data_IF_619231149118
#
_entry.id   IF_619231149118
#
_cell.length_a   1.000
_cell.length_b   1.000
_cell.length_c   1.000
_cell.angle_alpha   90.00
_cell.angle_beta   90.00
_cell.angle_gamma   90.00
#
_symmetry.space_group_name_H-M   'P 1'
#
loop_
_entity.id
_entity.type
_entity.pdbx_description
1 polymer ?
#
# COMPACT_ATOMS: atom_id res chain seq x y z
N UNK A 1 3.50 5.16 11.25
CA UNK A 1 3.97 4.28 9.93
C UNK A 1 2.83 4.19 8.33
N UNK A 2 3.30 4.79 7.60
CA UNK A 2 2.37 4.58 6.30
C UNK A 2 3.32 4.07 4.81
N UNK A 3 2.41 3.27 4.17
CA UNK A 3 2.12 2.63 2.71
C UNK A 3 1.26 3.45 1.84
N UNK A 4 2.08 4.51 1.41
CA UNK A 4 1.40 5.59 0.61
C UNK A 4 0.82 5.31 -1.10
N UNK A 5 1.43 4.30 -1.36
CA UNK A 5 1.56 3.64 -2.88
C UNK A 5 -0.41 2.82 -2.68
N UNK A 6 -0.17 2.12 -1.30
CA UNK A 6 -1.85 1.65 -1.65
C UNK A 6 -2.92 2.64 -0.72
N UNK A 7 -2.70 3.74 -0.31
CA UNK A 7 -3.53 4.76 -0.14
C UNK A 7 -4.14 5.37 -1.70
N UNK A 8 -2.97 5.93 -2.10
CA UNK A 8 -3.05 7.08 -2.96
C UNK A 8 -4.33 6.29 -4.34
N UNK A 9 -3.88 4.92 -4.32
CA UNK A 9 -4.67 3.98 -5.60
C UNK A 9 -6.11 3.99 -5.03
N UNK A 10 -6.13 3.42 -3.83
CA UNK A 10 -7.64 3.12 -2.74
C UNK A 10 -8.30 4.74 -2.82
N UNK A 11 -8.09 5.81 -2.59
CA UNK A 11 -8.62 7.18 -2.81
C UNK A 11 -8.98 7.56 -4.06
N UNK A 12 -8.27 7.13 -4.49
CA UNK A 12 -8.43 7.19 -6.72
C UNK A 12 -9.09 6.00 -7.06
N UNK A 13 -9.87 5.45 -6.58
CA UNK A 13 -10.75 4.51 -6.76
C UNK A 13 -12.16 4.84 -6.66
N UNK A 14 -12.16 5.42 -4.85
CA UNK A 14 -13.21 6.49 -4.47
C UNK A 14 -13.98 7.34 -5.12
N UNK A 15 -12.38 8.36 -5.04
CA UNK A 15 -13.19 9.99 -5.36
C UNK A 15 -12.76 9.93 -6.85
N UNK A 16 -12.11 9.19 -7.80
CA UNK A 16 -12.04 9.23 -9.44
C UNK A 16 -10.76 10.01 -9.48
N UNK A 17 -10.04 9.91 -10.74
CA UNK A 17 -9.04 10.80 -11.35
C UNK A 17 -9.48 12.43 -11.15
N UNK A 18 -8.65 13.09 -10.70
CA UNK A 18 -8.94 14.29 -11.03
C UNK A 18 -9.29 15.25 -9.80
N UNK A 19 -10.18 14.42 -8.58
CA UNK A 19 -10.90 15.72 -7.80
C UNK A 19 -9.94 16.24 -7.29
N UNK A 20 -9.98 17.37 -6.81
CA UNK A 20 -9.70 18.15 -5.72
C UNK A 20 -10.27 17.97 -4.66
N UNK A 21 -9.05 18.31 -4.12
CA UNK A 21 -9.13 17.87 -2.13
C UNK A 21 -8.83 16.79 -1.92
N UNK A 22 -8.35 15.33 -2.43
CA UNK A 22 -7.57 14.84 -1.66
C UNK A 22 -6.12 14.38 -2.30
N UNK A 23 -5.95 15.03 -2.74
CA UNK A 23 -4.16 14.56 -3.82
C UNK A 23 -3.64 14.80 -2.94
N UNK A 24 -3.43 16.08 -1.61
CA UNK A 24 -2.54 16.39 -0.87
C UNK A 24 -3.31 16.55 0.05
N UNK A 25 -2.96 14.73 1.00
CA UNK A 25 -3.30 14.28 2.30
C UNK A 25 -2.04 14.96 3.44
N UNK A 26 -2.80 15.52 4.48
CA UNK A 26 -1.60 15.89 5.57
C UNK A 26 -1.86 14.46 6.30
N UNK A 27 -0.80 13.57 6.31
CA UNK A 27 -1.08 12.33 6.77
C UNK A 27 -0.53 13.01 8.27
N UNK A 28 0.09 13.59 9.21
CA UNK A 28 0.51 14.36 9.99
C UNK A 28 -1.50 14.37 10.76
N UNK A 29 -1.69 15.30 9.90
CA UNK A 29 -3.29 15.76 10.60
C UNK A 29 -4.17 14.69 11.00
N UNK A 30 -4.04 13.39 9.70
CA UNK A 30 -5.15 12.58 9.75
C UNK A 30 -4.33 11.35 10.91
N UNK A 31 -3.21 10.89 10.79
CA UNK A 31 -2.66 10.22 12.15
C UNK A 31 -2.79 10.68 13.77
N UNK A 32 -3.16 12.03 13.73
CA UNK A 32 -3.70 12.72 15.02
C UNK A 32 -4.97 12.63 14.65
N UNK A 33 -5.78 12.62 13.67
CA UNK A 33 -7.27 12.52 14.05
C UNK A 33 -7.53 11.00 14.56
N UNK A 34 -6.76 9.47 14.15
CA UNK A 34 -6.78 9.01 14.37
C UNK A 34 -6.23 8.51 15.74
N UNK A 35 -5.60 9.01 16.17
CA UNK A 35 -4.71 9.38 17.63
C UNK A 35 -5.74 9.64 19.00
N UNK A 36 -6.74 8.73 19.01
CA UNK A 36 -7.83 9.30 20.19
C UNK A 36 -7.22 8.72 21.35
N UNK A 37 -6.34 8.45 21.72
CA UNK A 37 -5.84 8.12 23.05
C UNK A 37 -5.84 8.60 23.85
N UNK A 38 -6.12 8.54 25.36
CA UNK A 38 -5.90 9.68 26.25
C UNK A 38 -4.45 10.13 26.29
N UNK A 39 -4.12 12.00 26.44
CA UNK A 39 -3.36 12.28 26.52
C UNK A 39 -1.94 11.97 25.53
N UNK A 40 -2.43 11.38 24.30
CA UNK A 40 -1.57 10.92 23.60
C UNK A 40 -0.86 11.93 22.40
N UNK A 41 0.36 11.90 22.20
CA UNK A 41 0.73 12.92 21.05
C UNK A 41 1.51 12.09 20.10
N UNK A 42 1.36 12.10 18.67
CA UNK A 42 2.03 12.13 17.49
C UNK A 42 3.34 11.94 17.73
N UNK A 43 4.34 11.30 17.74
CA UNK A 43 5.86 11.54 18.20
C UNK A 43 6.59 11.91 16.84
N UNK A 44 6.33 10.73 15.92
CA UNK A 44 6.96 10.07 15.01
C UNK A 44 6.17 10.16 13.71
N UNK A 45 6.26 10.24 12.26
CA UNK A 45 5.69 9.70 11.38
C UNK A 45 6.87 9.50 10.53
N UNK A 46 6.91 7.67 10.29
CA UNK A 46 7.61 6.78 9.25
C UNK A 46 6.73 6.84 7.84
N UNK A 47 7.61 7.64 7.01
CA UNK A 47 6.56 7.08 5.71
C UNK A 47 7.54 6.72 4.74
N UNK A 48 6.43 5.40 4.22
CA UNK A 48 7.81 3.57 3.63
C UNK A 48 7.39 3.94 2.32
N UNK A 49 8.08 4.22 1.45
CA UNK A 49 7.89 4.32 0.07
C UNK A 49 9.05 3.85 -1.12
N UNK A 50 9.01 3.84 -2.21
CA UNK A 50 9.75 3.95 -2.86
C UNK A 50 9.80 4.40 -4.12
N UNK A 51 10.86 4.84 -4.95
CA UNK A 51 10.31 6.08 -6.13
C UNK A 51 9.99 5.17 -7.42
N UNK A 52 9.10 5.92 -7.69
CA UNK A 52 9.30 5.59 -9.21
C UNK A 52 10.16 5.66 -10.25
N UNK A 53 10.73 4.54 -10.94
CA UNK A 53 11.66 4.49 -11.64
C UNK A 53 11.63 5.78 -12.76
N UNK A 54 12.92 7.11 -12.50
CA UNK A 54 12.88 7.79 -13.45
C UNK A 54 12.83 7.78 -14.71
N UNK A 55 13.81 6.34 -15.14
CA UNK A 55 13.92 6.16 -16.87
C UNK A 55 12.63 5.48 -17.23
N UNK A 56 11.68 4.65 -16.38
CA UNK A 56 10.41 3.71 -16.92
C UNK A 56 9.85 5.00 -16.87
N UNK A 57 9.41 5.99 -16.35
CA UNK A 57 7.91 7.24 -16.21
C UNK A 57 8.87 8.23 -15.45
N UNK A 58 9.61 8.87 -16.41
CA UNK A 58 10.01 10.75 -16.05
C UNK A 58 8.65 11.24 -15.24
N UNK A 59 7.41 11.05 -15.49
CA UNK A 59 6.63 12.36 -15.27
C UNK A 59 6.22 11.58 -13.97
N UNK A 60 5.90 10.19 -13.40
CA UNK A 60 5.44 9.91 -12.28
C UNK A 60 6.39 10.18 -11.25
N UNK A 61 7.99 9.88 -11.57
CA UNK A 61 8.47 10.52 -10.81
C UNK A 61 8.74 11.95 -9.96
N UNK A 62 8.90 12.48 -11.39
CA UNK A 62 8.73 14.31 -11.01
C UNK A 62 7.30 13.91 -10.23
N UNK A 63 5.99 13.97 -10.33
CA UNK A 63 5.10 14.13 -9.34
C UNK A 63 5.31 13.47 -8.22
N UNK A 64 6.02 12.44 -7.89
CA UNK A 64 6.24 11.88 -6.53
C UNK A 64 7.22 12.53 -5.82
N UNK A 65 8.00 13.20 -6.54
CA UNK A 65 9.46 13.97 -6.18
C UNK A 65 8.69 15.56 -5.73
N UNK A 66 7.53 15.65 -6.09
CA UNK A 66 6.95 16.97 -5.58
C UNK A 66 6.35 16.86 -4.72
N UNK A 67 5.38 15.78 -4.78
CA UNK A 67 4.51 15.27 -3.52
C UNK A 67 5.30 15.10 -2.32
N UNK A 68 6.71 14.22 -2.10
CA UNK A 68 7.43 13.93 -1.01
C UNK A 68 7.83 14.83 -0.43
N UNK A 69 8.46 16.18 -1.70
CA UNK A 69 8.95 17.26 -1.36
C UNK A 69 8.15 18.33 0.24
N UNK A 70 6.75 18.15 -0.81
CA UNK A 70 5.76 18.88 0.09
C UNK A 70 5.18 18.38 1.20
N UNK A 71 5.50 16.95 1.34
CA UNK A 71 5.18 16.63 3.22
C UNK A 71 6.33 16.51 3.57
N UNK A 72 7.23 16.65 3.46
CA UNK A 72 8.98 17.46 4.08
C UNK A 72 8.63 18.61 4.54
N UNK A 73 8.59 19.26 3.56
CA UNK A 73 8.61 20.86 4.01
C UNK A 73 7.15 21.16 4.63
N UNK A 74 6.12 20.82 5.00
CA UNK A 74 5.11 20.98 5.47
C UNK A 74 5.05 20.55 7.05
N UNK A 75 6.15 19.12 6.68
CA UNK A 75 6.61 18.77 8.25
C UNK A 75 5.08 17.40 8.24
N UNK A 76 5.01 16.87 7.51
CA UNK A 76 3.50 15.69 7.26
C UNK A 76 3.79 14.79 7.65
N UNK A 77 5.62 14.41 7.54
CA UNK A 77 6.30 12.98 8.10
C UNK A 77 7.80 14.01 8.18
N UNK A 78 8.12 12.88 9.23
CA UNK A 78 9.01 13.26 9.79
C UNK A 78 10.58 12.21 9.25
N UNK A 79 10.56 11.15 9.21
CA UNK A 79 10.99 10.34 8.36
C UNK A 79 10.61 9.29 6.84
N UNK A 80 11.61 9.51 5.82
CA UNK A 80 11.25 8.81 4.91
C UNK A 80 12.26 8.13 4.52
N UNK A 81 11.35 6.73 4.62
CA UNK A 81 12.16 5.50 4.39
C UNK A 81 12.01 4.92 3.26
N UNK A 82 13.07 4.86 2.70
CA UNK A 82 12.87 4.07 1.04
C UNK A 82 13.10 2.91 0.70
N UNK A 83 11.89 2.36 -0.05
CA UNK A 83 12.35 1.02 -0.30
C UNK A 83 13.43 1.20 -1.68
N UNK A 84 12.77 0.30 -2.98
CA UNK A 84 13.25 0.20 -4.47
C UNK A 84 12.92 -1.27 -4.88
N UNK A 85 12.77 -0.38 -6.26
CA UNK A 85 11.82 -1.21 -7.58
C UNK A 85 13.39 -2.47 -7.72
N UNK A 86 12.83 -3.71 -7.89
CA UNK A 86 13.50 -4.73 -8.92
C UNK A 86 12.94 -4.75 -9.54
N UNK A 87 14.19 -5.10 -11.21
CA UNK A 87 13.49 -5.55 -12.37
C UNK A 87 14.44 -6.23 -13.12
N UNK A 88 13.70 -7.34 -14.00
CA UNK A 88 14.48 -8.75 -13.67
C UNK A 88 13.07 -9.44 -15.07
N UNK A 89 14.32 -10.05 -16.16
CA UNK A 89 13.39 -10.69 -17.06
C UNK A 89 12.72 -11.86 -16.89
N UNK A 90 11.49 -12.11 -16.87
CA UNK A 90 10.46 -12.68 -16.66
C UNK A 90 10.13 -13.76 -17.84
N UNK A 91 9.89 -14.86 -18.08
CA UNK A 91 9.03 -15.81 -19.03
C UNK A 91 8.09 -16.31 -18.80
N UNK A 92 7.12 -16.16 -19.74
CA UNK A 92 5.69 -16.08 -18.80
C UNK A 92 5.00 -16.58 -19.88
N UNK A 93 3.73 -17.59 -19.87
CA UNK A 93 2.76 -17.86 -21.04
C UNK A 93 2.43 -16.57 -21.83
N UNK A 94 2.26 -16.53 -23.08
CA UNK A 94 1.84 -15.43 -23.82
C UNK A 94 0.06 -16.04 -23.24
N UNK A 95 -0.73 -14.82 -23.75
CA UNK A 95 -2.18 -14.89 -23.01
C UNK A 95 -3.12 -13.80 -23.93
N UNK A 96 -4.44 -13.56 -24.49
CA UNK A 96 -4.88 -12.78 -24.62
C UNK A 96 -5.75 -12.63 -23.51
N UNK A 97 -6.24 -11.12 -22.85
CA UNK A 97 -6.55 -10.46 -22.10
C UNK A 97 -8.56 -10.69 -22.86
N UNK A 98 -8.98 -11.54 -21.86
CA UNK A 98 -10.94 -11.89 -22.11
C UNK A 98 -11.60 -10.61 -21.39
N UNK A 99 -12.65 -10.10 -21.73
CA UNK A 99 -13.51 -9.36 -21.11
C UNK A 99 -14.02 -9.41 -19.98
N UNK A 100 -13.38 -10.31 -19.51
CA UNK A 100 -14.03 -10.69 -17.71
C UNK A 100 -12.65 -10.39 -17.04
N UNK A 101 -11.42 -10.03 -17.43
CA UNK A 101 -10.27 -9.95 -17.07
C UNK A 101 -9.31 -11.57 -16.56
N UNK A 102 -10.21 -12.63 -17.02
CA UNK A 102 -8.90 -13.56 -17.47
C UNK A 102 -7.80 -13.64 -18.77
N UNK A 103 -7.13 -14.88 -18.23
CA UNK A 103 -5.67 -14.70 -19.28
C UNK A 103 -6.29 -16.01 -19.88
N UNK A 104 -6.23 -15.54 -21.37
CA UNK A 104 -6.76 -17.18 -22.62
C UNK A 104 -5.30 -17.59 -22.97
N UNK A 105 -4.41 -19.00 -23.14
CA UNK A 105 -3.18 -19.11 -23.45
C UNK A 105 -3.37 -19.21 -24.72
N UNK A 106 -2.06 -18.62 -25.61
CA UNK A 106 -2.53 -18.52 -26.57
C UNK A 106 -1.30 -19.60 -26.94
N UNK A 107 -2.43 -20.98 -27.88
CA UNK A 107 -1.80 -22.03 -28.52
C UNK A 107 -1.03 -22.13 -29.63
N UNK A 108 0.44 -22.75 -29.89
CA UNK A 108 0.28 -22.84 -31.17
C UNK A 108 0.22 -23.44 -32.07
N UNK A 109 -0.71 -23.00 -33.14
CA UNK A 109 -1.52 -23.70 -34.28
C UNK A 109 -0.09 -23.55 -35.58
N UNK A 110 0.96 -24.13 -35.27
CA UNK A 110 1.65 -23.89 -36.65
C UNK A 110 1.92 -23.17 -37.40
N UNK A 111 1.26 -21.80 -37.85
CA UNK A 111 1.22 -20.92 -38.66
C UNK A 111 1.48 -19.45 -38.56
N UNK A 112 2.09 -19.71 -37.42
CA UNK A 112 2.53 -18.02 -37.03
C UNK A 112 3.88 -17.93 -37.40
N UNK A 113 3.88 -16.71 -37.60
CA UNK A 113 5.50 -15.83 -38.25
C UNK A 113 5.92 -15.16 -36.86
N UNK A 114 6.72 -15.16 -36.50
CA UNK A 114 7.08 -13.78 -34.90
C UNK A 114 8.84 -13.72 -35.21
N UNK A 115 9.09 -13.12 -36.72
CA UNK A 115 10.52 -12.56 -36.34
C UNK A 115 10.63 -11.61 -35.71
N UNK A 116 11.57 -11.80 -34.81
CA UNK A 116 12.11 -10.27 -33.77
C UNK A 116 11.62 -10.26 -32.74
N UNK A 117 10.29 -10.69 -32.48
CA UNK A 117 9.90 -10.80 -30.73
C UNK A 117 10.73 -11.80 -29.97
N UNK A 118 10.77 -11.77 -28.53
CA UNK A 118 11.30 -12.29 -27.58
C UNK A 118 10.13 -13.26 -27.30
N UNK A 119 9.27 -14.08 -28.50
CA UNK A 119 8.39 -15.30 -28.13
C UNK A 119 9.26 -16.06 -28.64
N UNK A 120 9.20 -17.59 -27.80
CA UNK A 120 9.92 -18.77 -27.85
C UNK A 120 9.02 -20.11 -27.73
N UNK A 121 8.42 -20.81 -29.09
CA UNK A 121 7.77 -21.87 -28.76
C UNK A 121 8.60 -23.03 -27.36
N UNK A 122 7.80 -23.60 -26.37
CA UNK A 122 8.06 -24.67 -25.37
C UNK A 122 6.72 -25.99 -25.67
N UNK A 123 7.55 -27.04 -26.21
CA UNK A 123 6.59 -28.38 -26.69
C UNK A 123 6.66 -28.85 -24.97
N UNK A 124 5.40 -29.11 -24.84
CA UNK A 124 5.35 -30.06 -23.78
C UNK A 124 4.95 -31.44 -23.50
N UNK A 125 4.89 -32.66 -23.33
CA UNK A 125 4.32 -33.55 -23.68
C UNK A 125 3.02 -34.03 -23.74
N UNK A 126 2.10 -32.88 -23.18
CA UNK A 126 0.74 -33.15 -23.52
C UNK A 126 0.05 -31.55 -24.12
N UNK A 127 1.22 -30.24 -24.22
CA UNK A 127 0.75 -29.09 -24.57
C UNK A 127 1.64 -28.27 -25.13
N UNK A 128 1.34 -27.87 -26.30
CA UNK A 128 2.46 -26.22 -26.69
C UNK A 128 2.23 -25.25 -26.21
N UNK A 129 3.31 -24.17 -25.09
CA UNK A 129 3.10 -23.11 -25.08
C UNK A 129 3.95 -22.00 -25.68
N UNK A 130 3.54 -20.94 -26.19
CA UNK A 130 4.01 -19.40 -26.50
C UNK A 130 4.62 -19.16 -25.17
N UNK A 131 6.12 -18.78 -24.86
CA UNK A 131 6.78 -18.12 -23.79
C UNK A 131 6.83 -16.93 -24.06
N UNK A 132 6.48 -15.91 -23.92
CA UNK A 132 7.56 -14.49 -23.68
C UNK A 132 8.38 -14.11 -22.80
N UNK A 133 9.38 -13.59 -22.91
CA UNK A 133 10.31 -12.49 -22.19
C UNK A 133 9.87 -10.89 -21.68
N UNK A 134 9.02 -10.87 -20.19
CA UNK A 134 8.90 -9.38 -20.11
C UNK A 134 9.67 -9.02 -19.30
N UNK A 135 9.87 -8.00 -18.87
CA UNK A 135 10.83 -7.05 -17.97
C UNK A 135 9.77 -6.90 -16.83
N UNK A 136 9.54 -7.97 -16.13
CA UNK A 136 8.72 -7.63 -14.69
C UNK A 136 9.64 -7.04 -13.83
N UNK A 137 8.66 -6.29 -13.03
CA UNK A 137 9.09 -4.96 -11.93
C UNK A 137 8.29 -5.36 -10.45
N UNK A 138 9.06 -5.26 -9.72
CA UNK A 138 8.14 -5.49 -8.28
C UNK A 138 8.99 -4.47 -7.27
N UNK A 139 8.09 -4.00 -6.06
CA UNK A 139 8.57 -3.14 -5.55
C UNK A 139 9.13 -3.97 -4.16
N UNK A 140 10.18 -3.50 -3.89
CA UNK A 140 11.02 -4.26 -2.27
C UNK A 140 11.30 -3.38 -1.40
N UNK A 141 10.71 -3.72 -0.27
CA UNK A 141 11.33 -3.07 1.20
C UNK A 141 10.56 -2.03 1.85
N UNK A 142 9.49 -1.44 1.22
CA UNK A 142 8.69 -0.74 1.95
C UNK A 142 7.77 -1.38 3.36
N UNK A 143 7.65 -2.39 2.96
CA UNK A 143 6.36 -3.87 4.42
C UNK A 143 7.75 -3.90 5.17
N UNK A 144 9.14 -4.28 4.60
CA UNK A 144 10.49 -4.48 5.64
C UNK A 144 10.89 -3.84 6.22
N UNK A 145 10.51 -2.25 5.67
CA UNK A 145 10.79 -1.12 6.79
C UNK A 145 10.03 -0.54 7.35
N UNK A 146 8.52 -0.61 7.29
CA UNK A 146 7.71 -0.82 8.28
C UNK A 146 7.70 -1.28 9.74
N UNK A 147 8.08 -3.10 9.12
CA UNK A 147 7.85 -3.65 10.12
C UNK A 147 9.18 -3.70 10.81
N UNK A 148 10.20 -2.94 10.86
CA UNK A 148 11.80 -3.01 11.25
C UNK A 148 11.14 -1.66 11.80
N UNK A 149 10.98 -0.50 11.98
CA UNK A 149 10.56 0.49 12.33
C UNK A 149 9.92 0.21 13.53
N UNK A 150 9.23 -0.38 13.30
CA UNK A 150 7.79 -1.13 14.58
C UNK A 150 8.23 -1.72 15.26
N UNK A 151 9.13 -2.69 15.68
CA UNK A 151 9.87 -3.58 15.92
C UNK A 151 10.61 -2.68 16.42
N UNK A 152 11.47 -2.10 15.98
CA UNK A 152 13.09 -0.82 17.16
C UNK A 152 12.10 -0.20 17.70
N UNK A 153 11.37 0.59 17.59
CA UNK A 153 10.66 1.73 18.34
C UNK A 153 9.92 0.85 20.07
N UNK A 154 9.17 -0.10 19.13
CA UNK A 154 8.89 -0.92 20.97
C UNK A 154 10.07 -1.45 21.31
N UNK A 155 10.66 -2.28 20.75
CA UNK A 155 12.04 -3.04 21.35
C UNK A 155 12.59 -1.64 22.36
N UNK A 156 12.98 -0.67 21.74
CA UNK A 156 14.05 0.48 22.45
C UNK A 156 13.23 1.52 23.56
N UNK A 157 11.78 0.75 23.51
CA UNK A 157 10.31 1.63 24.22
C UNK A 157 10.13 2.90 23.87
N UNK A 158 10.62 3.57 22.73
CA UNK A 158 10.47 4.88 22.62
C UNK A 158 8.79 5.44 21.98
N UNK A 159 8.46 4.27 21.97
CA UNK A 159 6.60 4.73 22.02
C UNK A 159 6.10 3.78 22.75
N UNK A 160 5.03 4.33 23.29
CA UNK A 160 3.90 3.60 23.96
C UNK A 160 3.06 2.69 23.02
N UNK A 161 2.08 2.99 21.80
CA UNK A 161 1.81 3.15 21.11
C UNK A 161 1.48 3.26 19.80
N UNK A 162 1.66 2.26 18.74
CA UNK A 162 1.78 2.42 16.95
C UNK A 162 0.60 2.52 16.34
N UNK A 163 0.69 3.77 15.17
CA UNK A 163 -0.60 3.34 14.04
C UNK A 163 0.04 3.35 12.70
N UNK A 164 -0.60 1.86 12.26
CA UNK A 164 0.04 1.50 11.03
C UNK A 164 -1.26 2.02 9.55
N UNK A 165 -1.00 2.46 9.29
CA UNK A 165 -1.54 2.94 7.75
C UNK A 165 -1.25 2.14 6.29
N UNK A 166 -2.02 1.17 6.67
CA UNK A 166 -1.74 0.12 4.90
C UNK A 166 -2.82 -0.56 4.90
N UNK A 167 -3.01 -0.68 3.34
CA UNK A 167 -3.63 -1.59 3.34
C UNK A 167 -3.38 -2.80 2.53
N UNK A 168 -2.10 -3.19 2.93
CA UNK A 168 -1.36 -4.12 3.10
C UNK A 168 -1.82 -5.37 4.02
N UNK A 169 -2.86 -6.17 4.43
CA UNK A 169 -3.13 -7.36 4.70
C UNK A 169 -2.30 -8.30 5.38
N UNK A 170 -0.95 -8.56 4.80
CA UNK A 170 0.29 -8.66 5.25
C UNK A 170 1.03 -8.86 6.42
N UNK A 171 0.52 -7.37 7.17
CA UNK A 171 1.17 -6.36 7.95
C UNK A 171 0.12 -6.85 9.01
N UNK A 172 -1.07 -7.50 8.70
CA UNK A 172 -2.01 -8.12 9.96
C UNK A 172 -1.67 -8.95 10.47
N UNK A 173 -0.64 -9.37 10.74
CA UNK A 173 -0.26 -10.98 11.31
C UNK A 173 1.14 -10.61 11.99
N UNK A 174 1.10 -9.66 12.53
CA UNK A 174 2.03 -9.32 13.41
C UNK A 174 1.81 -9.28 14.93
N UNK A 175 1.63 -10.80 14.90
CA UNK A 175 1.38 -10.76 16.35
C UNK A 175 -0.03 -10.37 16.88
N UNK A 176 -0.94 -11.68 17.46
CA UNK A 176 -2.28 -12.01 18.08
C UNK A 176 -2.20 -10.49 20.02
N UNK A 177 -0.68 -10.32 20.00
CA UNK A 177 -0.34 -10.01 21.21
C UNK A 177 -0.30 -8.52 21.25
N UNK A 178 0.05 -8.02 20.16
CA UNK A 178 0.58 -6.12 19.32
C UNK A 178 -0.14 -5.76 18.87
N UNK A 179 -1.03 -6.65 17.90
CA UNK A 179 -2.25 -6.13 17.13
C UNK A 179 -3.91 -5.82 18.14
N UNK A 180 -4.23 -5.01 18.45
CA UNK A 180 -5.59 -5.03 19.37
C UNK A 180 -6.78 -4.30 18.24
N UNK A 181 -6.29 -3.47 17.36
CA UNK A 181 -7.48 -2.72 16.72
C UNK A 181 -7.08 -2.84 14.98
N UNK A 182 -8.22 -3.66 14.20
CA UNK A 182 -8.56 -3.59 13.36
C UNK A 182 -9.59 -2.18 13.00
N UNK A 183 -8.99 -0.85 12.53
CA UNK A 183 -10.70 -0.28 12.07
C UNK A 183 -10.82 -0.74 10.98
N UNK A 184 -12.27 -1.19 10.69
CA UNK A 184 -13.22 -1.78 8.98
C UNK A 184 -13.55 -0.20 8.36
N UNK A 185 -13.32 -0.76 7.61
CA UNK A 185 -13.29 0.41 6.02
C UNK A 185 -14.38 1.28 6.58
N UNK A 186 -14.68 2.21 6.84
CA UNK A 186 -15.68 3.42 7.00
C UNK A 186 -16.28 3.67 5.62
N UNK A 187 -15.90 3.53 4.76
CA UNK A 187 -15.80 3.88 3.05
C UNK A 187 -16.51 3.13 2.62
N UNK A 188 -18.25 2.73 2.86
CA UNK A 188 -18.80 1.72 1.84
C UNK A 188 -19.25 2.32 0.82
N UNK A 189 -18.92 1.72 -0.27
CA UNK A 189 -18.97 1.59 -2.23
C UNK A 189 -19.39 0.57 -2.13
N UNK A 190 -21.19 0.18 -2.09
CA UNK A 190 -21.43 -0.98 -2.58
C UNK A 190 -21.66 -0.33 -4.72
N UNK A 191 -21.09 -0.75 -4.89
CA UNK A 191 -20.87 -1.22 -6.84
C UNK A 191 -20.57 -2.11 -6.93
N UNK A 192 -21.68 -2.97 -7.99
CA UNK A 192 -22.23 -4.28 -8.38
C UNK A 192 -21.35 -4.63 -9.31
N UNK A 193 -20.14 -3.78 -9.59
CA UNK A 193 -19.07 -4.43 -10.58
C UNK A 193 -17.79 -4.79 -9.88
N UNK A 194 -18.08 -6.11 -9.37
CA UNK A 194 -16.83 -7.17 -9.03
C UNK A 194 -15.32 -6.96 -8.49
N UNK A 195 -15.01 -5.75 -8.36
CA UNK A 195 -14.00 -5.07 -7.62
C UNK A 195 -14.29 -4.68 -5.80
N UNK A 196 -14.60 -5.76 -4.76
CA UNK A 196 -14.13 -5.40 -3.49
C UNK A 196 -12.86 -4.69 -3.22
N UNK A 197 -12.67 -3.28 -3.49
CA UNK A 197 -11.85 -2.78 -2.49
C UNK A 197 -12.22 -2.94 -0.67
N UNK A 198 -11.39 -3.28 0.08
CA UNK A 198 -11.35 -3.75 1.28
C UNK A 198 -10.22 -2.42 1.61
N UNK A 199 -10.11 -1.97 2.50
CA UNK A 199 -9.29 -0.74 3.27
C UNK A 199 -9.12 -1.27 4.59
N UNK A 200 -8.29 -1.68 5.19
CA UNK A 200 -7.67 -1.69 6.08
C UNK A 200 -6.95 -0.61 6.59
N UNK A 201 -7.54 -0.09 8.07
CA UNK A 201 -6.59 0.73 8.82
C UNK A 201 -5.96 -0.09 10.32
N UNK A 202 -4.66 -0.57 9.95
CA UNK A 202 -4.39 -1.43 11.40
C UNK A 202 -3.97 -0.67 11.69
N UNK A 203 -4.35 -0.28 13.07
CA UNK A 203 -4.28 0.34 14.39
C UNK A 203 -3.45 -0.86 15.22
N UNK A 204 -2.43 -0.62 15.60
CA UNK A 204 -1.31 -1.07 16.79
C UNK A 204 -0.82 -0.41 18.03
N UNK A 205 -1.92 -1.19 18.90
CA UNK A 205 -2.03 -0.29 19.98
C UNK A 205 -1.00 -1.21 20.66
N UNK A 206 0.44 -0.85 21.18
CA UNK A 206 1.10 -1.97 21.89
C UNK A 206 1.25 -1.77 23.31
N UNK A 207 0.07 -2.40 23.60
CA UNK A 207 -0.02 -2.64 25.34
C UNK A 207 1.09 -2.75 26.15
N UNK A 208 1.83 -1.94 26.67
CA UNK A 208 2.50 -1.86 28.11
C UNK A 208 1.92 -2.00 28.94
N UNK A 209 1.41 -3.09 29.29
CA UNK A 209 0.52 -3.59 30.38
C UNK A 209 -0.46 -2.90 31.47
N UNK A 210 -0.83 -1.80 31.19
CA UNK A 210 -1.64 -0.43 31.69
C UNK A 210 -2.96 -1.09 31.46
N UNK A 211 -4.09 -2.21 31.65
CA UNK A 211 -5.50 -2.33 31.96
C UNK A 211 -6.11 -1.49 31.64
N UNK A 212 -5.91 0.17 31.87
CA UNK A 212 -6.58 1.35 32.25
C UNK A 212 -7.05 1.39 30.40
N UNK A 213 -6.04 1.89 29.37
CA UNK A 213 -6.33 1.84 28.09
C UNK A 213 -6.86 0.99 27.16
N UNK A 214 -7.05 -0.51 27.41
CA UNK A 214 -7.69 -1.57 27.01
C UNK A 214 -9.30 -0.74 27.01
N UNK A 215 -10.19 -0.07 28.00
CA UNK A 215 -11.52 -0.25 27.75
C UNK A 215 -11.58 1.04 27.14
N UNK A 216 -10.63 1.93 27.47
CA UNK A 216 -10.87 3.31 26.78
C UNK A 216 -11.10 3.30 24.82
N UNK A 217 -9.98 1.84 24.87
CA UNK A 217 -9.91 2.02 22.98
C UNK A 217 -11.75 1.23 22.65
N UNK A 218 -11.63 -0.23 23.35
CA UNK A 218 -13.37 -0.22 23.30
C UNK A 218 -14.10 0.79 22.77
N UNK A 219 -14.49 1.61 23.54
CA UNK A 219 -15.48 2.10 23.81
C UNK A 219 -15.66 3.08 22.66
N UNK A 220 -14.51 4.10 22.44
CA UNK A 220 -14.48 4.94 21.45
C UNK A 220 -14.41 4.75 19.94
N UNK A 221 -13.75 3.64 19.84
CA UNK A 221 -13.63 3.38 18.69
C UNK A 221 -15.21 2.93 17.63
N UNK A 222 -16.33 2.94 18.57
CA UNK A 222 -17.51 2.63 18.24
C UNK A 222 -17.98 4.09 17.25
N UNK A 223 -17.37 5.32 17.99
CA UNK A 223 -18.31 6.60 17.16
C UNK A 223 -17.69 7.09 16.03
N UNK A 224 -18.68 6.81 14.89
CA UNK A 224 -18.53 7.71 13.69
C UNK A 224 -18.25 9.08 13.61
N UNK A 225 -17.20 9.36 13.05
CA UNK A 225 -17.00 10.82 12.53
C UNK A 225 -16.24 10.73 11.28
N UNK A 226 -16.52 11.67 10.48
CA UNK A 226 -15.44 11.63 8.75
C UNK A 226 -13.98 12.64 9.11
N UNK A 227 -12.93 11.91 8.90
CA UNK A 227 -11.53 12.39 9.30
C UNK A 227 -11.08 12.89 8.59
N UNK A 228 -11.24 13.38 7.17
CA UNK A 228 -10.40 13.96 5.78
C UNK A 228 -10.38 15.78 6.14
N UNK A 229 -9.33 16.13 6.21
CA UNK A 229 -8.73 17.67 5.79
C UNK A 229 -7.98 17.71 5.08
N UNK A 230 -7.80 18.76 3.67
CA UNK A 230 -6.55 19.07 2.95
C UNK A 230 -6.26 20.11 3.65
N UNK A 231 -4.94 19.57 3.12
CA UNK A 231 -3.41 20.96 2.97
C UNK A 231 -3.80 22.29 2.39
N UNK A 232 -3.60 22.78 3.59
CA UNK A 232 -3.98 24.58 2.61
C UNK A 232 -2.76 25.16 1.89
#
# INVERSE_FOLDING_TARGET
MLTPFNLYYGMRGHWGRGTAGWRWLDIRALAAGLCRWHSAAVERIVYCTAYVDQTDNPGAFADQSVYIKALREHGSIDVLELGYYVAWPKRLPLAEELPDGRAKLVVPSGAETWKGLPITRVTNANDDVFMVTVRNREEKGSDANVATHLLADIFRGDVEAAIVISNDSDLALTWPGIVTAVIPPTIRRVDNSRVKHYYSFILIPVLNNSLGLRRDLQERMSMRQPLLRPLR
#
